data_IF_640480368710
#
_entry.id   IF_640480368710
#
_cell.length_a   1.000
_cell.length_b   1.000
_cell.length_c   1.000
_cell.angle_alpha   90.00
_cell.angle_beta   90.00
_cell.angle_gamma   90.00
#
_symmetry.space_group_name_H-M   'P 1'
#
loop_
_entity.id
_entity.type
_entity.pdbx_description
1 polymer ?
#
# COMPACT_ATOMS: atom_id res chain seq x y z
N UNK A 1 -74.43 3.81 -21.05
CA UNK A 1 -74.38 3.26 -19.58
C UNK A 1 -73.17 4.07 -18.33
N UNK A 2 -73.48 5.29 -17.69
CA UNK A 2 -74.36 4.99 -16.75
C UNK A 2 -73.36 4.83 -15.47
N UNK A 3 -72.61 5.45 -14.25
CA UNK A 3 -73.24 6.55 -13.45
C UNK A 3 -72.11 7.30 -12.83
N UNK A 4 -72.12 8.77 -12.84
CA UNK A 4 -72.25 9.73 -11.45
C UNK A 4 -70.81 9.91 -10.56
N UNK A 5 -70.29 10.86 -10.25
CA UNK A 5 -71.00 12.18 -9.62
C UNK A 5 -70.58 11.78 -8.43
N UNK A 6 -69.69 12.94 -7.60
CA UNK A 6 -70.12 13.85 -6.19
C UNK A 6 -69.37 13.98 -5.42
N UNK A 7 -68.21 14.86 -5.05
CA UNK A 7 -68.29 16.23 -4.64
C UNK A 7 -68.89 15.86 -2.93
N UNK A 8 -68.15 16.41 -2.50
CA UNK A 8 -68.51 16.55 -0.96
C UNK A 8 -66.77 17.63 -0.19
N UNK A 9 -66.83 18.86 0.04
CA UNK A 9 -66.39 19.47 0.73
C UNK A 9 -66.94 19.40 2.84
N UNK A 10 -65.86 20.16 3.30
CA UNK A 10 -66.74 20.94 4.26
C UNK A 10 -65.52 20.92 5.07
N UNK A 11 -65.87 22.32 5.81
CA UNK A 11 -64.32 23.03 6.16
C UNK A 11 -64.81 23.28 7.98
N UNK A 12 -63.26 23.89 8.69
CA UNK A 12 -63.41 24.03 10.06
C UNK A 12 -63.33 23.60 11.40
N UNK A 13 -62.56 24.10 12.13
CA UNK A 13 -63.12 24.28 13.19
C UNK A 13 -61.44 24.59 13.87
N UNK A 14 -61.29 26.24 14.43
CA UNK A 14 -60.01 26.47 15.02
C UNK A 14 -60.54 26.36 16.76
N UNK A 15 -60.08 26.32 17.32
CA UNK A 15 -59.62 26.69 18.68
C UNK A 15 -58.10 26.50 19.05
N UNK A 16 -58.20 28.16 20.12
CA UNK A 16 -56.96 28.66 20.86
C UNK A 16 -56.95 28.39 22.54
N UNK A 17 -55.98 27.68 23.11
CA UNK A 17 -55.86 28.14 24.29
C UNK A 17 -54.08 27.96 24.64
N UNK A 18 -53.47 28.83 24.71
CA UNK A 18 -52.90 29.87 25.70
C UNK A 18 -52.11 29.01 26.79
N UNK A 19 -51.15 29.68 27.45
CA UNK A 19 -50.08 29.61 28.46
C UNK A 19 -48.94 28.45 28.53
N UNK A 20 -48.07 29.07 29.21
CA UNK A 20 -46.87 28.93 30.30
C UNK A 20 -45.29 29.13 29.97
N UNK A 21 -44.97 29.83 30.12
CA UNK A 21 -43.33 30.49 30.05
C UNK A 21 -43.21 29.23 31.32
N UNK A 22 -42.01 28.71 31.14
CA UNK A 22 -41.30 27.71 32.21
C UNK A 22 -39.95 28.32 32.08
N UNK A 23 -39.39 28.74 32.73
CA UNK A 23 -37.81 29.12 33.35
C UNK A 23 -36.65 27.72 33.24
N UNK A 24 -36.43 27.35 32.60
CA UNK A 24 -35.44 25.97 31.82
C UNK A 24 -33.88 26.85 32.76
N UNK A 25 -33.48 25.43 33.39
CA UNK A 25 -32.34 25.95 34.17
C UNK A 25 -31.10 25.83 33.44
N UNK A 26 -30.32 26.64 33.73
CA UNK A 26 -29.00 27.24 33.07
C UNK A 26 -28.26 25.95 33.10
N UNK A 27 -28.15 25.55 31.77
CA UNK A 27 -27.28 24.38 31.31
C UNK A 27 -25.67 24.83 31.45
N UNK A 28 -24.92 24.30 32.62
CA UNK A 28 -23.59 24.34 32.53
C UNK A 28 -22.94 23.56 30.99
N UNK A 29 -22.30 24.34 30.48
CA UNK A 29 -21.54 23.66 28.95
C UNK A 29 -20.43 22.55 29.63
N UNK A 30 -20.44 21.52 28.85
CA UNK A 30 -19.13 20.95 29.80
C UNK A 30 -18.31 21.12 28.98
N UNK A 31 -16.92 21.61 29.93
CA UNK A 31 -15.98 21.91 29.23
C UNK A 31 -15.32 20.97 28.35
N UNK A 32 -15.36 20.64 26.91
CA UNK A 32 -14.50 20.19 26.16
C UNK A 32 -13.11 20.13 26.48
N UNK A 33 -13.05 19.00 27.52
CA UNK A 33 -11.40 18.64 27.58
C UNK A 33 -10.64 18.23 26.59
N UNK A 34 -9.80 19.38 26.17
CA UNK A 34 -8.99 19.32 25.25
C UNK A 34 -7.53 18.56 25.20
N UNK A 35 -7.86 16.87 25.44
CA UNK A 35 -6.94 16.08 25.26
C UNK A 35 -5.86 16.13 24.39
N UNK A 36 -4.40 15.85 24.20
CA UNK A 36 -4.06 15.99 23.57
C UNK A 36 -4.62 14.83 22.07
N UNK A 37 -4.58 15.91 20.95
CA UNK A 37 -5.24 15.11 19.89
C UNK A 37 -4.54 13.86 19.24
N UNK A 38 -5.32 13.07 19.52
CA UNK A 38 -4.76 11.47 19.01
C UNK A 38 -3.80 11.34 17.51
N UNK A 39 -3.20 10.88 17.25
CA UNK A 39 -2.34 10.97 16.10
C UNK A 39 -3.60 10.33 14.91
N UNK A 40 -3.26 10.97 13.86
CA UNK A 40 -4.60 10.66 12.38
C UNK A 40 -4.08 9.09 12.32
N UNK A 41 -5.11 8.39 12.12
CA UNK A 41 -5.20 7.60 11.59
C UNK A 41 -4.54 6.77 10.26
N UNK A 42 -3.66 5.98 10.33
CA UNK A 42 -2.71 5.76 9.09
C UNK A 42 -3.39 6.20 7.91
N UNK A 43 -4.82 5.15 7.64
CA UNK A 43 -5.56 5.05 6.64
C UNK A 43 -5.26 6.71 5.63
N UNK A 44 -6.06 7.20 6.70
CA UNK A 44 -6.57 8.76 6.73
C UNK A 44 -5.06 9.47 6.14
N UNK A 45 -3.89 9.17 6.30
CA UNK A 45 -2.82 9.99 6.08
C UNK A 45 -2.07 9.61 4.71
N UNK A 46 -2.25 8.32 4.51
CA UNK A 46 -2.05 7.49 3.72
C UNK A 46 -3.05 7.82 2.44
N UNK A 47 -4.34 7.94 2.73
CA UNK A 47 -5.01 8.06 1.66
C UNK A 47 -5.15 10.22 1.40
N UNK A 48 -4.78 10.99 2.19
CA UNK A 48 -4.12 12.44 1.90
C UNK A 48 -3.17 12.40 0.45
N UNK A 49 -1.76 11.09 1.02
CA UNK A 49 -0.78 11.74 0.28
C UNK A 49 -1.59 10.76 -1.40
N UNK A 50 -1.76 9.48 -1.35
CA UNK A 50 -2.79 9.14 -2.50
C UNK A 50 -3.57 9.87 -3.25
N UNK A 51 -4.62 10.51 -3.00
CA UNK A 51 -4.95 11.57 -3.60
C UNK A 51 -4.38 12.92 -4.25
N UNK A 52 -3.22 13.49 -3.08
CA UNK A 52 -2.77 14.50 -3.99
C UNK A 52 -1.61 14.29 -4.65
N UNK A 53 -1.35 12.51 -5.13
CA UNK A 53 -0.61 12.08 -5.89
C UNK A 53 -1.17 12.17 -7.29
N UNK A 54 -2.83 11.64 -7.33
CA UNK A 54 -3.41 11.42 -8.47
C UNK A 54 -3.88 12.73 -8.79
N UNK A 55 -3.98 13.43 -7.98
CA UNK A 55 -4.41 15.32 -8.38
C UNK A 55 -3.21 15.78 -9.08
N UNK A 56 -2.06 15.30 -9.19
CA UNK A 56 -0.67 15.70 -9.87
C UNK A 56 -0.04 17.00 -8.51
N UNK A 57 -0.69 17.21 -7.51
CA UNK A 57 -0.34 18.13 -6.28
C UNK A 57 0.91 17.70 -5.60
N UNK A 58 2.30 18.02 -5.87
CA UNK A 58 3.28 17.46 -4.95
C UNK A 58 3.24 18.56 -3.65
N UNK A 59 2.55 20.11 -3.82
CA UNK A 59 2.56 20.81 -2.74
C UNK A 59 1.63 20.13 -1.40
N UNK A 60 0.44 19.98 -2.05
CA UNK A 60 -0.42 18.52 -0.94
C UNK A 60 0.33 17.28 -0.71
N UNK A 61 0.68 16.70 -1.59
CA UNK A 61 1.83 15.66 -1.17
C UNK A 61 2.56 15.66 0.04
N UNK A 62 3.36 17.12 -0.16
CA UNK A 62 4.53 17.63 1.17
C UNK A 62 3.78 17.90 2.56
N UNK A 63 2.27 17.80 2.72
CA UNK A 63 1.99 18.36 3.44
C UNK A 63 1.39 16.82 4.16
N UNK A 64 1.31 15.90 3.36
CA UNK A 64 1.20 14.03 4.04
C UNK A 64 2.26 13.37 4.28
N UNK A 65 3.29 13.95 3.52
CA UNK A 65 4.52 12.83 3.47
C UNK A 65 6.00 13.19 3.97
N UNK A 66 7.41 12.88 3.46
CA UNK A 66 8.29 13.34 3.52
C UNK A 66 8.21 13.73 1.94
N UNK A 67 9.71 14.31 1.69
CA UNK A 67 10.50 14.45 0.47
C UNK A 67 10.98 13.29 -0.10
N UNK A 68 10.98 12.36 0.65
CA UNK A 68 11.27 11.24 0.14
C UNK A 68 10.24 10.39 -0.48
N UNK A 69 9.50 9.98 0.10
CA UNK A 69 7.86 9.59 -0.02
C UNK A 69 6.98 10.28 -1.14
N UNK A 70 7.16 11.32 -1.59
CA UNK A 70 6.47 12.29 -2.08
C UNK A 70 7.56 12.23 -3.80
N UNK A 71 8.73 11.87 -3.52
CA UNK A 71 9.51 11.45 -4.88
C UNK A 71 8.87 10.25 -5.16
N UNK A 72 9.03 9.38 -4.27
CA UNK A 72 8.75 7.59 -4.45
C UNK A 72 7.65 7.67 -5.21
N UNK A 73 6.42 8.36 -4.55
CA UNK A 73 4.91 7.86 -5.60
C UNK A 73 4.93 8.77 -6.45
N UNK A 74 5.57 9.65 -6.77
CA UNK A 74 5.51 10.70 -8.19
C UNK A 74 6.56 10.00 -8.87
N UNK A 75 7.44 9.08 -8.49
CA UNK A 75 7.84 8.64 -10.04
C UNK A 75 7.89 7.13 -10.18
N UNK A 76 6.53 6.49 -9.93
CA UNK A 76 6.06 5.91 -10.14
C UNK A 76 5.33 5.35 -11.34
N UNK A 77 5.51 4.33 -12.04
CA UNK A 77 5.88 4.49 -14.02
C UNK A 77 4.82 3.46 -14.28
N UNK A 78 4.20 2.55 -13.33
CA UNK A 78 2.86 2.18 -13.66
C UNK A 78 1.86 2.74 -13.11
N UNK A 79 -0.15 2.93 -13.30
CA UNK A 79 -0.90 3.09 -13.52
C UNK A 79 -1.32 3.56 -12.45
N UNK A 80 -2.17 4.37 -11.66
CA UNK A 80 -2.27 4.13 -10.28
C UNK A 80 -3.01 3.21 -9.97
N UNK A 81 -3.11 2.54 -8.85
CA UNK A 81 -3.45 1.40 -8.35
C UNK A 81 -4.96 1.77 -7.80
N UNK A 82 -5.61 0.26 -8.60
CA UNK A 82 -7.30 0.89 -8.08
C UNK A 82 -8.02 0.77 -7.10
N UNK A 83 -7.14 0.57 -6.35
CA UNK A 83 -8.01 0.16 -4.87
C UNK A 83 -7.17 0.25 -3.43
N UNK A 84 -7.83 0.42 -2.55
CA UNK A 84 -7.06 0.48 -1.28
C UNK A 84 -7.43 -1.09 -0.61
N UNK A 85 -6.55 -1.39 -0.07
CA UNK A 85 -6.11 -2.82 0.49
C UNK A 85 -6.77 -2.87 2.10
N UNK A 86 -6.52 -2.02 2.82
CA UNK A 86 -6.85 -1.40 4.27
C UNK A 86 -5.34 -1.36 4.78
N UNK A 87 -4.65 -1.50 5.98
CA UNK A 87 -3.67 -1.29 6.60
C UNK A 87 -3.69 -2.44 7.43
N UNK A 88 -1.85 -2.53 7.80
CA UNK A 88 -1.52 -3.61 8.84
C UNK A 88 -0.38 -2.77 9.30
N UNK A 89 -1.18 -2.77 10.78
CA UNK A 89 -0.19 -1.23 11.69
C UNK A 89 -0.08 -0.07 10.95
N UNK A 90 0.93 0.43 11.20
CA UNK A 90 1.06 1.47 10.34
C UNK A 90 1.83 0.98 8.40
N UNK A 91 1.23 0.44 8.32
CA UNK A 91 1.77 -0.05 6.43
C UNK A 91 -0.01 0.16 5.61
N UNK A 92 -0.03 0.99 5.08
CA UNK A 92 -1.25 0.96 4.34
C UNK A 92 -1.06 0.51 2.32
N UNK A 93 -2.11 -0.43 2.20
CA UNK A 93 -1.94 -0.53 0.56
C UNK A 93 -2.75 -0.39 0.04
N UNK A 94 -2.17 -0.40 -1.79
CA UNK A 94 -3.29 0.33 -2.53
C UNK A 94 -2.15 -0.91 -3.72
N UNK A 95 -3.59 -1.50 -4.49
CA UNK A 95 -3.58 -2.12 -5.38
C UNK A 95 -3.77 -2.58 -6.78
N UNK A 96 -3.12 -2.95 -7.59
CA UNK A 96 -3.54 -3.02 -8.87
C UNK A 96 -4.60 -4.22 -9.13
N UNK A 97 -5.76 -4.24 -8.84
CA UNK A 97 -6.13 -5.35 -9.55
C UNK A 97 -6.97 -5.45 -11.26
N UNK A 98 -6.50 -4.16 -11.76
CA UNK A 98 -6.92 -4.53 -13.69
C UNK A 98 -5.53 -4.53 -14.31
N UNK A 99 -4.54 -4.73 -13.67
CA UNK A 99 -3.18 -4.60 -14.39
C UNK A 99 -2.45 -5.59 -13.53
N UNK A 100 -1.26 -6.13 -14.22
CA UNK A 100 -0.09 -7.29 -13.45
C UNK A 100 1.10 -6.29 -13.29
N UNK A 101 1.70 -5.77 -12.45
CA UNK A 101 3.06 -5.10 -12.05
C UNK A 101 3.68 -6.72 -11.57
N UNK A 102 4.96 -6.61 -12.17
CA UNK A 102 6.11 -7.25 -10.93
C UNK A 102 6.27 -7.01 -9.70
N UNK A 103 6.21 -7.97 -8.90
CA UNK A 103 6.97 -8.01 -7.52
C UNK A 103 5.25 -8.73 -6.99
N UNK A 104 5.62 -9.06 -5.51
CA UNK A 104 4.22 -9.22 -4.59
C UNK A 104 3.55 -8.07 -4.34
N UNK A 105 3.86 -6.70 -4.08
CA UNK A 105 3.14 -5.88 -4.14
C UNK A 105 2.01 -5.58 -4.26
N UNK A 106 2.00 -6.28 -5.82
CA UNK A 106 0.69 -5.89 -6.48
C UNK A 106 0.49 -4.12 -6.37
N UNK A 107 1.41 -3.08 -6.51
CA UNK A 107 0.89 -1.72 -6.19
C UNK A 107 1.84 -1.23 -5.49
N UNK A 108 1.73 -0.28 -4.80
CA UNK A 108 2.00 1.19 -3.72
C UNK A 108 1.92 0.16 -2.14
N UNK A 109 3.15 -0.18 -1.31
CA UNK A 109 2.19 0.31 -0.02
C UNK A 109 2.85 1.63 0.99
N UNK A 110 2.64 2.09 1.91
CA UNK A 110 2.81 2.94 2.18
C UNK A 110 2.77 3.16 3.82
N UNK A 111 4.32 3.51 4.48
CA UNK A 111 4.36 3.81 5.86
C UNK A 111 3.86 4.56 6.22
N UNK A 112 3.18 4.93 7.32
CA UNK A 112 2.89 5.97 8.24
C UNK A 112 3.55 6.24 9.11
N UNK A 113 4.54 6.98 9.83
CA UNK A 113 4.17 7.78 11.12
C UNK A 113 4.33 8.76 11.84
N UNK A 114 3.39 8.68 12.60
CA UNK A 114 2.89 9.45 13.39
C UNK A 114 1.69 10.32 11.94
N UNK A 115 1.88 11.33 11.66
CA UNK A 115 1.09 12.45 10.63
C UNK A 115 1.44 12.39 9.24
N UNK A 116 2.42 10.98 9.52
CA UNK A 116 3.19 11.59 7.69
C UNK A 116 3.51 10.12 7.05
N UNK A 117 3.43 9.98 5.75
CA UNK A 117 4.12 8.84 4.83
C UNK A 117 5.62 9.22 5.10
N UNK A 118 6.54 8.42 5.54
CA UNK A 118 7.88 8.13 5.76
C UNK A 118 8.42 7.56 4.90
N UNK A 119 7.79 6.25 4.11
CA UNK A 119 8.31 5.59 3.33
C UNK A 119 7.40 5.30 2.45
N UNK A 120 7.51 5.01 1.40
CA UNK A 120 6.54 4.14 -0.14
C UNK A 120 7.31 3.18 -0.72
N UNK A 121 7.20 2.51 -0.53
CA UNK A 121 7.31 0.75 -1.53
C UNK A 121 6.41 0.73 -3.06
N UNK A 122 6.92 0.45 -3.84
CA UNK A 122 6.31 0.55 -5.19
C UNK A 122 6.59 -0.74 -6.21
N UNK A 123 5.91 -1.67 -6.54
CA UNK A 123 6.59 -2.21 -7.80
C UNK A 123 7.13 -1.57 -8.49
N UNK A 124 8.40 -2.30 -8.95
CA UNK A 124 9.44 -1.80 -9.93
C UNK A 124 9.00 -2.15 -10.88
N UNK A 125 9.92 -1.33 -12.29
CA UNK A 125 10.12 -1.82 -13.46
C UNK A 125 11.71 -1.79 -13.70
N UNK A 126 11.79 -3.18 -13.64
CA UNK A 126 13.65 -3.43 -13.56
C UNK A 126 13.82 -4.58 -14.73
N UNK A 127 14.47 -3.74 -15.75
CA UNK A 127 14.85 -4.06 -17.23
C UNK A 127 15.88 -5.27 -17.11
N UNK A 128 16.12 -5.58 -16.16
CA UNK A 128 17.95 -5.90 -16.16
C UNK A 128 17.53 -7.41 -15.10
N UNK A 129 18.03 -8.81 -14.95
CA UNK A 129 17.66 -9.68 -13.96
C UNK A 129 18.20 -10.08 -13.03
N UNK A 130 19.56 -9.81 -13.52
CA UNK A 130 20.69 -9.27 -12.64
C UNK A 130 20.81 -8.53 -11.00
N UNK A 131 19.70 -7.20 -11.71
CA UNK A 131 19.36 -6.07 -11.06
C UNK A 131 18.20 -6.47 -9.69
N UNK A 132 17.38 -6.97 -10.61
CA UNK A 132 16.21 -8.04 -9.46
C UNK A 132 16.47 -8.26 -8.49
N UNK A 133 17.52 -9.67 -8.88
CA UNK A 133 17.85 -10.62 -8.18
C UNK A 133 19.01 -9.75 -6.92
N UNK A 134 19.55 -9.10 -7.14
CA UNK A 134 20.52 -7.97 -6.28
C UNK A 134 19.49 -7.15 -5.36
N UNK A 135 18.50 -6.55 -5.97
CA UNK A 135 17.76 -6.00 -5.33
C UNK A 135 17.22 -6.95 -3.75
N UNK A 136 16.48 -8.27 -4.75
CA UNK A 136 15.81 -9.02 -3.54
C UNK A 136 16.60 -9.46 -2.58
N UNK A 137 17.76 -9.89 -2.85
CA UNK A 137 19.28 -9.97 -1.70
C UNK A 137 19.32 -8.73 -1.14
N UNK A 138 19.66 -7.76 -1.25
CA UNK A 138 19.94 -6.66 -0.24
C UNK A 138 18.59 -5.82 0.89
N UNK A 139 17.17 -6.21 -0.20
CA UNK A 139 16.43 -6.25 0.35
C UNK A 139 16.20 -7.37 1.71
N UNK A 140 16.79 -8.56 1.40
CA UNK A 140 17.20 -9.72 2.49
C UNK A 140 17.85 -9.32 3.49
N UNK A 141 18.76 -8.60 2.86
CA UNK A 141 19.73 -8.10 4.05
C UNK A 141 19.89 -7.39 5.15
N UNK A 142 19.13 -6.06 4.59
CA UNK A 142 18.26 -5.09 5.65
C UNK A 142 16.80 -6.43 6.18
N UNK A 143 16.30 -7.18 5.87
CA UNK A 143 15.32 -7.71 6.56
C UNK A 143 14.07 -6.58 6.61
N UNK A 144 14.29 -6.24 5.17
CA UNK A 144 12.92 -5.27 4.59
C UNK A 144 12.45 -6.49 3.28
N UNK A 145 11.26 -6.58 3.83
CA UNK A 145 10.17 -7.64 3.40
C UNK A 145 9.64 -6.89 2.29
N UNK A 146 8.87 -6.02 2.45
CA UNK A 146 8.30 -4.91 1.85
C UNK A 146 9.28 -4.43 0.57
N UNK A 147 10.51 -3.97 0.65
CA UNK A 147 11.50 -3.77 -0.45
C UNK A 147 11.73 -4.99 -1.03
N UNK A 148 11.93 -5.77 -0.43
CA UNK A 148 11.88 -7.44 -1.23
C UNK A 148 10.37 -7.89 -2.39
N UNK A 149 9.26 -7.38 -2.15
CA UNK A 149 7.89 -7.18 -2.78
C UNK A 149 8.03 -6.37 -3.78
N UNK A 150 8.93 -5.32 -3.98
CA UNK A 150 9.04 -4.61 -5.15
C UNK A 150 9.28 -5.01 -6.09
N UNK A 151 10.06 -6.27 -6.19
CA UNK A 151 10.77 -7.05 -7.58
C UNK A 151 10.49 -8.52 -6.91
N UNK A 152 9.57 -9.21 -6.24
CA UNK A 152 9.61 -10.37 -6.02
C UNK A 152 8.81 -10.86 -6.01
N UNK A 153 7.87 -12.11 -6.23
CA UNK A 153 7.07 -12.56 -5.61
C UNK A 153 6.65 -12.86 -4.18
N UNK A 154 5.32 -13.02 -3.99
CA UNK A 154 5.17 -13.18 -2.25
C UNK A 154 5.66 -14.48 -1.66
N UNK A 155 5.71 -15.33 -2.72
CA UNK A 155 6.32 -16.81 -2.38
C UNK A 155 7.71 -16.78 -2.42
N UNK A 156 8.25 -15.97 -3.16
CA UNK A 156 9.79 -15.77 -3.09
C UNK A 156 10.07 -15.39 -2.29
N UNK A 157 9.47 -14.45 -1.60
CA UNK A 157 9.86 -13.38 -0.65
C UNK A 157 9.84 -14.12 0.79
N UNK A 158 8.55 -14.90 0.75
CA UNK A 158 8.29 -16.05 2.08
C UNK A 158 9.52 -16.56 2.36
N UNK A 159 10.22 -17.77 0.77
CA UNK A 159 11.75 -18.39 0.92
C UNK A 159 12.40 -17.98 1.75
N UNK A 160 12.79 -17.02 0.99
CA UNK A 160 14.14 -16.28 1.47
C UNK A 160 14.29 -15.40 2.87
N UNK A 161 12.97 -14.88 3.01
CA UNK A 161 13.14 -14.54 4.53
C UNK A 161 12.07 -15.40 5.72
N UNK A 162 12.07 -16.79 5.14
CA UNK A 162 11.84 -17.86 6.18
C UNK A 162 13.23 -17.73 7.00
N UNK A 163 14.77 -17.48 6.81
CA UNK A 163 15.99 -17.38 7.68
C UNK A 163 15.80 -15.91 7.97
N UNK A 164 16.66 -15.42 9.06
CA UNK A 164 16.71 -14.27 8.70
C UNK A 164 18.37 -13.88 8.32
N UNK A 165 18.95 -12.74 7.61
CA UNK A 165 20.01 -12.76 7.23
C UNK A 165 21.26 -12.19 8.66
N UNK A 166 22.25 -13.58 8.41
CA UNK A 166 23.15 -13.16 9.86
C UNK A 166 23.94 -12.47 8.93
N UNK A 167 24.71 -11.15 9.21
CA UNK A 167 25.98 -10.53 8.41
C UNK A 167 27.29 -11.23 8.89
N UNK A 168 27.15 -12.16 9.78
CA UNK A 168 28.41 -13.08 10.38
C UNK A 168 28.64 -14.15 9.87
N UNK A 169 27.31 -14.95 9.12
CA UNK A 169 26.83 -16.35 8.88
C UNK A 169 27.78 -16.20 7.25
N UNK A 170 27.55 -16.77 6.38
CA UNK A 170 27.36 -17.62 4.76
C UNK A 170 27.75 -16.12 4.15
N UNK A 171 28.85 -16.13 3.16
CA UNK A 171 28.79 -15.00 2.19
C UNK A 171 28.65 -15.43 0.97
N UNK A 172 27.29 -14.79 0.08
CA UNK A 172 27.12 -14.92 -0.73
C UNK A 172 27.14 -14.06 -1.78
N UNK A 173 28.37 -15.03 -2.96
CA UNK A 173 28.81 -14.59 -3.56
C UNK A 173 28.05 -14.79 -5.28
N UNK A 174 27.80 -13.40 -5.87
CA UNK A 174 26.93 -13.75 -7.05
C UNK A 174 28.03 -14.41 -8.20
N UNK A 175 27.12 -15.33 -8.65
CA UNK A 175 27.62 -15.97 -9.93
C UNK A 175 27.27 -15.61 -11.17
N UNK A 176 26.59 -14.66 -11.28
CA UNK A 176 25.41 -13.73 -12.84
C UNK A 176 24.56 -14.64 -13.10
N UNK A 177 23.53 -14.94 -14.15
CA UNK A 177 22.25 -15.43 -14.35
C UNK A 177 22.63 -15.78 -15.84
N UNK A 178 22.10 -16.60 -15.93
CA UNK A 178 22.02 -17.59 -16.78
C UNK A 178 20.29 -18.06 -17.28
N UNK A 179 20.50 -17.78 -18.51
CA UNK A 179 18.94 -18.37 -19.52
C UNK A 179 18.44 -19.42 -19.12
N UNK A 180 16.88 -18.99 -19.12
CA UNK A 180 16.31 -20.27 -18.94
C UNK A 180 14.96 -20.77 -19.60
N UNK A 181 13.83 -21.29 -19.92
CA UNK A 181 13.00 -21.57 -20.94
C UNK A 181 11.89 -20.23 -20.41
N UNK A 182 11.73 -20.42 -19.01
CA UNK A 182 10.40 -19.13 -18.95
C UNK A 182 11.21 -17.76 -18.36
N UNK A 183 12.58 -17.48 -18.35
CA UNK A 183 13.37 -16.48 -17.95
C UNK A 183 15.14 -16.42 -17.86
N UNK A 184 15.16 -16.37 -16.37
CA UNK A 184 16.56 -16.60 -16.27
C UNK A 184 16.68 -17.22 -14.82
N UNK A 185 17.61 -17.99 -14.60
CA UNK A 185 18.49 -18.40 -13.35
C UNK A 185 19.30 -17.28 -12.93
N UNK A 186 19.50 -16.43 -11.66
CA UNK A 186 20.57 -15.89 -11.10
C UNK A 186 20.87 -16.58 -9.73
N UNK A 187 22.35 -17.20 -9.65
CA UNK A 187 22.70 -17.52 -8.89
C UNK A 187 23.07 -17.14 -7.58
N UNK A 188 23.79 -17.62 -6.55
CA UNK A 188 24.42 -16.93 -5.72
C UNK A 188 25.08 -18.35 -5.14
N UNK A 189 26.93 -18.36 -4.94
CA UNK A 189 26.98 -19.26 -4.10
C UNK A 189 27.24 -18.94 -3.12
N UNK A 190 27.72 -19.65 -2.16
CA UNK A 190 28.05 -19.72 -0.53
C UNK A 190 28.41 -20.98 -0.35
N UNK A 191 28.94 -21.34 0.87
CA UNK A 191 30.09 -22.17 1.95
C UNK A 191 28.39 -23.21 2.02
N UNK A 192 28.20 -24.56 1.27
CA UNK A 192 27.54 -25.10 1.31
C UNK A 192 26.57 -25.40 0.49
N UNK A 193 26.74 -24.46 -0.56
CA UNK A 193 25.85 -25.03 -2.14
C UNK A 193 25.57 -23.31 -2.60
N UNK A 194 24.56 -23.49 -3.29
CA UNK A 194 24.25 -22.28 -3.98
C UNK A 194 22.27 -21.42 -3.83
N UNK A 195 21.84 -20.84 -4.00
CA UNK A 195 20.98 -19.90 -4.00
C UNK A 195 20.83 -19.66 -5.52
N UNK A 196 19.60 -20.34 -6.11
CA UNK A 196 19.06 -19.82 -7.35
C UNK A 196 17.90 -19.02 -7.39
N UNK A 197 17.54 -17.61 -7.99
CA UNK A 197 16.76 -17.01 -8.15
C UNK A 197 16.12 -17.09 -9.31
N UNK A 198 15.34 -17.65 -9.60
CA UNK A 198 14.21 -17.70 -10.60
C UNK A 198 13.69 -16.37 -11.50
N UNK A 199 14.13 -15.67 -11.97
CA UNK A 199 13.75 -14.30 -12.87
C UNK A 199 12.62 -14.68 -14.04
N UNK A 200 11.28 -14.19 -13.77
CA UNK A 200 10.38 -14.11 -15.04
C UNK A 200 10.25 -12.63 -15.53
N UNK A 201 9.84 -12.63 -16.56
CA UNK A 201 8.83 -11.49 -16.67
C UNK A 201 9.71 -11.30 -18.29
N UNK A 202 9.84 -9.67 -18.89
CA UNK A 202 9.97 -9.31 -20.01
C UNK A 202 10.66 -7.51 -19.64
N UNK A 203 11.83 -7.15 -20.77
CA UNK A 203 12.35 -5.54 -21.06
C UNK A 203 10.70 -4.76 -20.61
N UNK A 204 9.94 -5.16 -21.47
CA UNK A 204 8.70 -3.98 -21.66
C UNK A 204 7.73 -4.46 -19.74
N UNK A 205 7.23 -5.25 -19.49
CA UNK A 205 7.16 -5.62 -18.05
C UNK A 205 7.68 -5.32 -17.25
N UNK A 206 8.82 -5.54 -17.17
CA UNK A 206 9.85 -5.58 -16.11
C UNK A 206 10.07 -7.27 -15.67
N UNK A 207 10.83 -7.65 -15.01
CA UNK A 207 11.47 -8.46 -14.23
C UNK A 207 10.95 -8.76 -12.67
N UNK A 208 10.61 -9.81 -12.68
CA UNK A 208 10.23 -10.11 -11.00
C UNK A 208 11.13 -11.52 -10.92
N UNK A 209 11.52 -12.23 -9.72
CA UNK A 209 12.14 -13.05 -8.91
C UNK A 209 10.78 -13.58 -8.06
N UNK A 210 10.33 -14.74 -9.21
CA UNK A 210 8.82 -15.52 -9.20
C UNK A 210 9.60 -16.90 -8.16
N UNK A 211 10.61 -17.59 -8.01
CA UNK A 211 10.82 -18.34 -7.24
C UNK A 211 12.28 -18.68 -6.81
N UNK A 212 12.64 -19.35 -5.39
CA UNK A 212 13.91 -19.40 -5.30
C UNK A 212 14.13 -20.89 -4.72
N UNK A 213 15.11 -21.54 -5.35
CA UNK A 213 15.03 -22.89 -5.47
C UNK A 213 16.78 -22.57 -4.32
N UNK A 214 17.25 -23.56 -3.48
CA UNK A 214 18.47 -23.99 -3.13
C UNK A 214 18.80 -25.19 -3.40
N UNK A 215 20.36 -25.29 -3.85
CA UNK A 215 21.11 -26.38 -4.11
C UNK A 215 22.06 -26.62 -2.63
N UNK A 216 21.79 -27.92 -2.22
CA UNK A 216 23.02 -28.22 -1.34
C UNK A 216 24.20 -29.02 -1.97
N UNK A 217 25.70 -28.95 -1.86
CA UNK A 217 26.42 -29.92 -1.90
C UNK A 217 26.03 -31.20 -1.20
#
# INVERSE_FOLDING_TARGET
>A
MSRRLVLGGAALAAAAAMTLTSAGPASAAPASDSGPAAAPAPGKVAGKLFRAWLAGDRAAAAKAATPAAVNAIFGYVYRAPDRFDGCSGNVCRYVHTSVRVPGGLDGIAMVVTGSKVTKVYQSRHIVKPSTVAAHLLAAWKRGDRYSGLEVASAGAVKTLFKVKYDPKGVTHFFQGCTKEPKGYSCAYSYEGGAMLMHVRGSKTRGYEVGSITYLAD
#
